data_IF_102761236729
#
_entry.id   IF_102761236729
#
_cell.length_a   1.000
_cell.length_b   1.000
_cell.length_c   1.000
_cell.angle_alpha   90.00
_cell.angle_beta   90.00
_cell.angle_gamma   90.00
#
_symmetry.space_group_name_H-M   'P 1'
#
loop_
_entity.id
_entity.type
_entity.pdbx_description
1 polymer ?
#
# COMPACT_ATOMS: atom_id res chain seq x y z
N UNK A 1 47.80 0.12 -15.57
CA UNK A 1 46.96 0.80 -16.36
C UNK A 1 44.93 -0.30 -16.62
N UNK A 2 44.24 0.92 -16.19
CA UNK A 2 43.08 -0.38 -17.00
C UNK A 2 43.03 0.22 -18.60
N UNK A 3 43.08 -1.04 -19.16
CA UNK A 3 42.89 -0.82 -20.65
C UNK A 3 41.21 -0.29 -21.28
N UNK A 4 40.86 0.42 -22.21
CA UNK A 4 39.89 0.96 -22.96
C UNK A 4 39.22 -0.24 -23.31
N UNK A 5 39.52 -1.60 -23.10
CA UNK A 5 38.94 -3.06 -23.43
C UNK A 5 38.41 -3.28 -22.04
N UNK A 6 39.08 -2.72 -21.08
CA UNK A 6 38.39 -3.35 -19.55
C UNK A 6 37.19 -2.17 -18.97
N UNK A 7 37.39 -0.82 -19.37
CA UNK A 7 36.38 -0.04 -19.06
C UNK A 7 35.14 -0.73 -20.12
N UNK A 8 35.06 -1.19 -21.43
CA UNK A 8 34.02 -1.30 -22.32
C UNK A 8 33.36 -2.26 -21.74
N UNK A 9 33.94 -3.36 -21.00
CA UNK A 9 33.39 -4.63 -20.36
C UNK A 9 32.55 -4.30 -18.99
N UNK A 10 33.19 -3.06 -18.60
CA UNK A 10 32.66 -2.99 -17.21
C UNK A 10 31.50 -2.09 -17.01
N UNK A 11 31.16 -1.27 -18.36
CA UNK A 11 30.45 -0.51 -18.42
C UNK A 11 29.29 -1.33 -19.19
N UNK A 12 29.48 -2.44 -19.77
CA UNK A 12 28.40 -3.43 -20.44
C UNK A 12 27.76 -3.99 -19.25
N UNK A 13 28.44 -4.42 -18.54
CA UNK A 13 28.21 -5.47 -17.68
C UNK A 13 26.89 -4.54 -16.18
N UNK A 14 27.02 -2.88 -16.13
CA UNK A 14 26.24 -2.15 -15.35
C UNK A 14 25.06 -2.11 -16.14
N UNK A 15 24.68 -2.24 -17.42
CA UNK A 15 23.90 -2.27 -18.11
C UNK A 15 22.37 -3.30 -17.74
N UNK A 16 23.13 -4.35 -17.49
CA UNK A 16 21.90 -5.75 -17.62
C UNK A 16 22.00 -6.09 -16.14
N UNK A 17 22.21 -5.23 -14.97
CA UNK A 17 21.78 -4.98 -13.82
C UNK A 17 20.71 -4.09 -13.70
N UNK A 18 19.88 -4.54 -13.72
CA UNK A 18 18.74 -3.47 -13.87
C UNK A 18 18.32 -3.50 -12.56
N UNK A 19 19.02 -1.84 -11.93
CA UNK A 19 18.68 -1.86 -10.72
C UNK A 19 17.39 -1.42 -10.03
N UNK A 20 17.01 -2.42 -9.35
CA UNK A 20 15.68 -2.51 -9.10
C UNK A 20 15.69 -1.43 -7.68
N UNK A 21 15.10 -0.38 -8.27
CA UNK A 21 14.98 0.83 -7.41
C UNK A 21 13.72 0.89 -6.39
N UNK A 22 14.24 1.42 -5.34
CA UNK A 22 13.09 1.29 -4.66
C UNK A 22 11.97 2.67 -4.74
N UNK A 23 10.60 2.50 -4.97
CA UNK A 23 9.65 3.27 -4.99
C UNK A 23 10.03 4.64 -4.71
N UNK A 24 9.87 5.94 -4.78
CA UNK A 24 10.12 7.31 -4.20
C UNK A 24 8.12 7.36 -3.72
N UNK A 25 8.17 8.27 -2.80
CA UNK A 25 6.45 8.09 -1.76
C UNK A 25 5.72 8.58 -2.53
N UNK A 26 6.17 9.57 -3.60
CA UNK A 26 5.66 10.03 -4.69
C UNK A 26 4.74 8.90 -6.02
N UNK A 27 6.03 8.05 -6.21
CA UNK A 27 4.93 6.76 -6.90
C UNK A 27 4.21 5.91 -6.20
N UNK A 28 4.54 6.04 -5.16
CA UNK A 28 3.91 4.95 -4.06
C UNK A 28 2.60 5.58 -4.13
N UNK A 29 2.34 6.59 -3.69
CA UNK A 29 1.26 7.93 -4.01
C UNK A 29 0.92 7.70 -5.10
N UNK A 30 1.15 8.48 -6.23
CA UNK A 30 0.75 8.30 -7.59
C UNK A 30 0.14 6.54 -8.05
N UNK A 31 0.50 5.43 -7.73
CA UNK A 31 0.04 4.24 -7.91
C UNK A 31 -1.23 3.76 -7.12
N UNK A 32 -0.87 4.15 -5.91
CA UNK A 32 -2.76 4.12 -5.01
C UNK A 32 -3.72 4.80 -5.88
N UNK A 33 -3.26 6.17 -6.46
CA UNK A 33 -4.22 6.90 -7.02
C UNK A 33 -4.67 6.67 -8.13
N UNK A 34 -4.01 5.50 -8.93
CA UNK A 34 -4.34 5.03 -10.35
C UNK A 34 -5.03 3.89 -9.59
N UNK A 35 -4.98 3.13 -8.58
CA UNK A 35 -6.24 2.30 -8.41
C UNK A 35 -7.21 2.61 -8.18
N UNK A 36 -7.08 4.16 -6.95
CA UNK A 36 -8.50 4.08 -6.91
C UNK A 36 -9.42 4.83 -8.20
N UNK A 37 -8.96 5.35 -9.14
CA UNK A 37 -9.45 6.12 -10.40
C UNK A 37 -9.91 4.67 -10.98
N UNK A 38 -9.46 3.44 -11.05
CA UNK A 38 -9.93 2.25 -11.47
C UNK A 38 -11.39 1.49 -10.54
N UNK A 39 -11.09 1.40 -9.32
CA UNK A 39 -12.06 1.58 -8.05
C UNK A 39 -13.45 2.33 -8.48
N UNK A 40 -13.17 3.76 -8.54
CA UNK A 40 -13.79 4.34 -8.65
C UNK A 40 -15.03 4.62 -9.72
N UNK A 41 -14.96 3.32 -10.75
CA UNK A 41 -15.90 3.07 -11.72
C UNK A 41 -17.12 2.30 -11.09
N UNK A 42 -16.69 1.33 -10.64
CA UNK A 42 -17.68 0.35 -9.81
C UNK A 42 -18.19 1.11 -8.19
N UNK A 43 -17.34 1.77 -7.35
CA UNK A 43 -17.53 2.21 -6.38
C UNK A 43 -17.32 3.42 -6.27
N UNK A 44 -18.37 4.61 -6.88
CA UNK A 44 -17.97 6.12 -7.44
C UNK A 44 -18.51 6.66 -5.59
N UNK A 45 -17.25 7.26 -5.64
CA UNK A 45 -17.57 8.50 -4.50
C UNK A 45 -17.31 9.92 -5.08
N UNK A 46 -17.60 10.55 -4.14
CA UNK A 46 -17.95 12.28 -4.37
C UNK A 46 -16.69 13.18 -4.22
N UNK A 47 -16.45 14.10 -5.35
CA UNK A 47 -15.45 15.36 -4.84
C UNK A 47 -15.35 15.47 -3.21
N UNK A 48 -15.78 15.60 -2.04
CA UNK A 48 -15.83 15.83 -1.16
C UNK A 48 -14.94 14.44 -0.45
N UNK A 49 -15.43 13.35 -0.70
CA UNK A 49 -15.47 12.24 -0.35
C UNK A 49 -13.78 11.77 -0.54
N UNK A 50 -13.17 11.78 -2.01
CA UNK A 50 -12.22 12.20 -2.51
C UNK A 50 -11.05 13.31 -1.88
N UNK A 51 -11.45 14.31 -1.31
CA UNK A 51 -10.82 15.31 -1.16
C UNK A 51 -9.98 14.79 0.20
N UNK A 52 -11.22 13.87 1.23
CA UNK A 52 -11.39 13.33 2.57
C UNK A 52 -10.06 12.53 2.99
N UNK A 53 -10.69 11.85 1.51
CA UNK A 53 -9.38 10.60 1.55
C UNK A 53 -7.83 11.15 1.49
N UNK A 54 -7.62 12.15 0.42
CA UNK A 54 -6.05 12.52 0.02
C UNK A 54 -6.12 13.64 0.94
N UNK A 55 -6.60 14.27 1.48
CA UNK A 55 -6.17 15.25 2.32
C UNK A 55 -6.04 15.17 3.92
N UNK A 56 -7.38 14.33 4.50
CA UNK A 56 -7.25 13.41 5.71
C UNK A 56 -6.75 12.69 6.25
N UNK A 57 -6.67 11.86 5.24
CA UNK A 57 -6.43 10.24 5.47
C UNK A 57 -7.30 10.12 5.97
N UNK A 58 -8.09 10.40 5.78
CA UNK A 58 -9.78 9.43 6.24
C UNK A 58 -10.54 9.07 5.28
N UNK A 59 -11.29 7.44 5.51
CA UNK A 59 -12.13 7.14 4.97
C UNK A 59 -13.20 7.12 4.83
N UNK A 60 -14.49 7.86 4.07
CA UNK A 60 -15.63 8.55 4.44
C UNK A 60 -16.94 7.60 5.17
N UNK A 61 -17.47 7.76 6.20
CA UNK A 61 -18.26 6.97 6.30
C UNK A 61 -19.11 6.28 4.93
N UNK A 62 -19.85 6.60 3.91
CA UNK A 62 -20.38 6.05 2.98
C UNK A 62 -19.79 4.26 3.12
N UNK A 63 -20.79 3.44 2.20
CA UNK A 63 -20.61 2.40 2.01
C UNK A 63 -19.62 2.28 0.27
N UNK A 64 -20.04 3.16 -0.35
CA UNK A 64 -19.00 3.37 -1.95
C UNK A 64 -18.08 3.73 -1.18
N UNK A 65 -17.24 4.69 -0.12
CA UNK A 65 -15.99 4.88 0.05
C UNK A 65 -15.23 3.54 0.53
N UNK A 66 -16.07 2.81 1.67
CA UNK A 66 -15.53 1.78 2.22
C UNK A 66 -15.01 0.63 1.20
N UNK A 67 -16.17 0.59 0.18
CA UNK A 67 -16.01 -0.52 -0.77
C UNK A 67 -14.70 -0.11 -1.78
N UNK A 68 -14.63 1.19 -2.30
CA UNK A 68 -13.38 1.96 -2.76
C UNK A 68 -12.21 1.49 -1.83
N UNK A 69 -12.03 1.63 -1.13
CA UNK A 69 -10.70 1.05 -0.37
C UNK A 69 -10.55 -0.46 -0.21
N UNK A 70 -11.62 -1.06 -0.26
CA UNK A 70 -11.61 -2.74 -0.06
C UNK A 70 -11.35 -3.28 -1.62
N UNK A 71 -11.65 -2.43 -2.57
CA UNK A 71 -11.44 -2.97 -4.05
C UNK A 71 -9.77 -2.87 -4.20
N UNK A 72 -9.62 -1.29 -3.88
CA UNK A 72 -8.11 -1.18 -4.20
C UNK A 72 -6.83 -1.95 -3.40
N UNK A 73 -7.61 -3.18 -1.74
CA UNK A 73 -6.86 -3.61 -1.80
C UNK A 73 -6.82 -4.93 -1.87
N UNK A 74 -8.10 -5.33 -2.66
CA UNK A 74 -7.81 -6.60 -3.65
C UNK A 74 -7.13 -6.81 -4.27
N UNK A 75 -7.18 -5.60 -5.03
CA UNK A 75 -5.91 -5.82 -6.16
C UNK A 75 -5.05 -5.56 -6.05
N UNK A 76 -4.22 -5.10 -4.63
CA UNK A 76 -3.09 -5.20 -4.23
C UNK A 76 -3.08 -6.57 -3.06
N UNK A 77 -3.93 -7.48 -3.41
CA UNK A 77 -3.80 -8.66 -2.53
C UNK A 77 -3.73 -8.31 -1.20
N UNK A 78 -3.84 -7.38 -0.70
CA UNK A 78 -4.06 -7.13 0.82
C UNK A 78 -5.20 -7.54 1.73
N UNK A 79 -6.17 -7.72 0.85
CA UNK A 79 -7.69 -8.42 1.03
C UNK A 79 -7.62 -9.71 0.10
N UNK A 80 -7.83 -10.43 0.88
CA UNK A 80 -8.25 -11.57 -0.15
C UNK A 80 -9.77 -11.62 -0.58
N UNK A 81 -10.16 -12.73 -1.25
CA UNK A 81 -11.69 -12.95 -2.32
C UNK A 81 -12.55 -12.94 -0.90
N UNK A 82 -12.06 -13.45 0.81
CA UNK A 82 -13.27 -13.84 1.45
C UNK A 82 -13.12 -12.50 2.15
N UNK A 83 -12.55 -11.64 2.14
CA UNK A 83 -12.59 -10.28 2.41
C UNK A 83 -11.30 -10.30 3.63
N UNK A 84 -10.68 -11.13 3.91
CA UNK A 84 -9.89 -11.13 5.05
C UNK A 84 -8.66 -10.21 4.61
N UNK A 85 -7.84 -9.62 5.69
CA UNK A 85 -6.32 -9.19 5.55
C UNK A 85 -5.32 -9.80 5.38
N UNK A 86 -4.44 -10.14 4.03
CA UNK A 86 -3.11 -10.63 4.24
C UNK A 86 -2.03 -9.50 4.50
N UNK A 87 -1.61 -10.01 6.20
CA UNK A 87 -0.16 -9.24 6.31
C UNK A 87 1.15 -9.73 5.29
N UNK A 88 0.51 -10.94 4.74
CA UNK A 88 2.30 -11.26 4.15
C UNK A 88 2.25 -10.58 3.23
N UNK A 89 1.04 -10.50 2.18
CA UNK A 89 0.75 -9.74 0.51
C UNK A 89 1.41 -8.20 1.05
N UNK A 90 0.84 -7.25 2.52
CA UNK A 90 1.04 -6.02 2.57
C UNK A 90 2.52 -6.16 2.96
N UNK A 91 3.23 -7.00 3.81
CA UNK A 91 4.76 -6.64 4.14
C UNK A 91 5.57 -6.81 2.34
N UNK A 92 4.92 -7.82 1.45
CA UNK A 92 5.89 -8.49 0.28
C UNK A 92 5.28 -6.74 -0.70
N UNK A 93 4.47 -6.04 -0.12
CA UNK A 93 4.45 -4.61 -1.00
C UNK A 93 5.68 -3.58 -0.40
N UNK A 94 5.80 -3.37 0.85
CA UNK A 94 6.73 -2.83 1.42
C UNK A 94 8.70 -3.46 1.38
N UNK A 95 8.19 -4.80 0.85
CA UNK A 95 9.86 -5.48 0.32
C UNK A 95 10.25 -4.63 -1.07
N UNK A 96 9.13 -4.29 -1.84
CA UNK A 96 9.65 -3.97 -3.36
C UNK A 96 9.71 -2.33 -2.65
N UNK A 97 8.78 -1.64 -1.74
CA UNK A 97 8.90 -0.30 -1.81
C UNK A 97 10.06 0.61 -0.75
N UNK A 98 10.78 -0.49 -0.02
CA UNK A 98 11.45 0.08 0.56
C UNK A 98 12.78 -1.25 1.12
N UNK A 99 12.98 -1.49 -0.22
CA UNK A 99 14.40 -2.42 -0.05
C UNK A 99 15.60 -2.60 0.17
N UNK A 100 15.95 -0.78 0.76
CA UNK A 100 17.11 -0.27 1.07
C UNK A 100 17.01 0.00 2.49
N UNK A 101 15.47 0.01 2.85
CA UNK A 101 15.81 0.51 4.38
C UNK A 101 14.97 -0.20 4.97
N UNK A 102 16.05 -1.46 5.87
CA UNK A 102 16.10 -1.92 6.77
C UNK A 102 14.96 -1.66 8.22
N UNK A 103 15.21 -0.60 8.23
CA UNK A 103 14.52 -0.02 9.39
C UNK A 103 12.74 0.03 9.40
N UNK A 104 12.87 1.08 8.05
CA UNK A 104 11.30 0.38 7.84
C UNK A 104 10.78 -0.57 6.80
N UNK A 105 11.57 -1.30 6.99
CA UNK A 105 10.58 -3.02 6.62
C UNK A 105 10.27 -3.43 7.72
N UNK A 106 11.08 -3.27 9.01
CA UNK A 106 11.10 -4.12 10.43
C UNK A 106 9.55 -3.28 10.74
N UNK A 107 9.71 -2.00 11.04
CA UNK A 107 8.75 -1.33 11.11
C UNK A 107 6.83 -1.02 10.53
N UNK A 108 7.56 -1.34 9.03
CA UNK A 108 6.46 -2.04 8.09
C UNK A 108 5.30 -3.07 8.77
N UNK A 109 6.29 -4.03 9.01
CA UNK A 109 6.38 -5.56 9.85
C UNK A 109 5.26 -5.49 11.03
N UNK A 110 6.08 -4.26 12.10
CA UNK A 110 4.99 -4.63 13.13
C UNK A 110 4.07 -4.17 12.79
N UNK A 111 3.55 -2.97 12.32
CA UNK A 111 2.68 -2.32 12.01
C UNK A 111 1.41 -2.71 11.68
N UNK A 112 2.10 -3.72 9.95
CA UNK A 112 1.18 -5.12 9.80
C UNK A 112 0.57 -5.93 10.98
N UNK A 113 0.94 -6.68 11.47
CA UNK A 113 1.03 -7.23 12.65
C UNK A 113 0.25 -6.92 13.80
N UNK A 114 0.36 -5.62 14.13
CA UNK A 114 -0.27 -5.10 14.99
C UNK A 114 -1.92 -5.07 14.46
N UNK A 115 -1.91 -4.36 13.34
CA UNK A 115 -3.14 -4.18 12.25
C UNK A 115 -4.02 -5.64 11.90
N UNK A 116 -3.37 -6.74 12.36
CA UNK A 116 -3.79 -8.11 11.51
C UNK A 116 -4.82 -8.49 12.83
N UNK A 117 -5.33 -7.15 13.94
CA UNK A 117 -6.35 -7.60 14.47
C UNK A 117 -8.09 -7.50 13.95
N UNK A 118 -7.87 -6.57 12.64
CA UNK A 118 -8.68 -6.50 12.13
C UNK A 118 -9.48 -7.56 11.74
N UNK A 119 -9.25 -9.00 11.43
CA UNK A 119 -9.24 -10.26 10.90
C UNK A 119 -10.09 -10.54 11.93
N UNK A 120 -10.20 -10.25 13.24
CA UNK A 120 -11.00 -10.98 14.56
C UNK A 120 -12.43 -9.71 15.09
N UNK A 121 -12.38 -8.39 13.96
CA UNK A 121 -13.48 -8.26 14.30
C UNK A 121 -14.76 -8.67 13.03
N UNK A 122 -15.99 -8.40 13.93
CA UNK A 122 -16.86 -8.48 12.88
C UNK A 122 -17.72 -7.43 12.18
N UNK A 123 -17.80 -8.21 10.92
CA UNK A 123 -18.27 -6.94 9.83
C UNK A 123 -19.72 -7.96 9.25
N UNK A 124 -20.59 -6.38 8.89
CA UNK A 124 -21.64 -6.43 8.45
C UNK A 124 -21.93 -6.85 6.75
N UNK A 125 -20.77 -6.85 5.76
CA UNK A 125 -20.87 -7.00 4.47
C UNK A 125 -19.70 -8.16 4.19
N UNK A 126 -19.56 -9.24 4.98
CA UNK A 126 -19.31 -10.59 4.75
C UNK A 126 -17.95 -10.61 4.08
N UNK A 127 -18.15 -11.01 2.76
CA UNK A 127 -16.54 -11.41 1.96
C UNK A 127 -16.64 -10.20 1.21
N UNK A 128 -17.22 -9.05 0.62
CA UNK A 128 -17.06 -8.04 0.05
C UNK A 128 -16.03 -7.12 0.45
N UNK A 129 -16.01 -7.06 2.04
CA UNK A 129 -14.06 -6.54 2.65
C UNK A 129 -14.40 -5.10 2.73
N UNK A 130 -15.61 -4.30 2.54
CA UNK A 130 -15.28 -3.24 2.52
C UNK A 130 -15.30 -2.65 3.72
N UNK A 131 -16.13 -2.94 5.20
CA UNK A 131 -16.24 -2.53 6.32
C UNK A 131 -14.53 -2.85 6.75
N UNK A 132 -14.36 -4.43 6.96
CA UNK A 132 -12.66 -4.14 7.36
C UNK A 132 -11.46 -3.62 6.57
N UNK A 133 -11.24 -3.26 5.20
CA UNK A 133 -10.74 -2.44 4.85
C UNK A 133 -10.35 -1.25 5.22
N UNK A 134 -11.77 -0.86 5.99
CA UNK A 134 -12.27 0.43 6.78
C UNK A 134 -11.25 0.66 7.75
N UNK A 135 -11.44 -0.37 8.60
CA UNK A 135 -10.92 -0.66 9.85
C UNK A 135 -9.55 -0.90 9.94
N UNK A 136 -8.85 -1.88 8.64
CA UNK A 136 -7.62 -1.49 8.30
C UNK A 136 -6.54 -0.54 7.89
N UNK A 137 -7.50 0.06 6.87
CA UNK A 137 -6.85 1.38 6.76
C UNK A 137 -6.87 2.79 7.82
N UNK A 138 -8.24 2.38 8.93
CA UNK A 138 -7.91 3.41 10.37
C UNK A 138 -7.10 2.93 11.16
N UNK A 139 -6.90 1.52 11.15
CA UNK A 139 -5.16 1.26 12.07
C UNK A 139 -4.06 1.34 11.46
N UNK A 140 -3.86 1.74 10.26
CA UNK A 140 -2.66 1.96 9.57
C UNK A 140 -2.50 3.56 10.09
N UNK A 141 -3.45 3.79 9.41
CA UNK A 141 -3.00 5.77 9.59
C UNK A 141 -3.05 6.42 11.00
N UNK A 142 -3.95 5.61 12.39
CA UNK A 142 -3.62 5.56 13.91
C UNK A 142 -2.58 5.48 13.99
N UNK A 143 -2.05 4.33 14.03
CA UNK A 143 -0.82 3.77 14.26
C UNK A 143 0.61 4.48 13.36
N UNK A 144 0.32 4.43 12.46
CA UNK A 144 1.96 5.36 11.37
C UNK A 144 2.64 5.81 12.32
N UNK A 145 2.42 6.77 12.82
CA UNK A 145 3.54 7.98 13.54
C UNK A 145 3.94 6.83 14.90
N UNK A 146 3.12 5.93 15.25
CA UNK A 146 4.02 5.31 16.47
C UNK A 146 5.07 4.42 16.07
N UNK A 147 5.13 3.68 14.94
CA UNK A 147 5.82 2.65 14.04
C UNK A 147 7.01 3.48 13.04
N UNK A 148 6.87 5.17 13.14
CA UNK A 148 7.81 6.14 12.24
C UNK A 148 7.35 6.43 11.29
N UNK A 149 6.26 6.26 10.54
CA UNK A 149 5.62 6.54 9.80
C UNK A 149 5.09 8.25 9.25
N UNK A 150 5.27 8.86 8.87
CA UNK A 150 4.45 10.11 8.76
C UNK A 150 3.31 9.78 7.50
N UNK A 151 2.26 10.86 7.46
CA UNK A 151 1.29 10.82 6.67
C UNK A 151 1.60 11.62 5.03
N UNK A 152 1.63 11.66 3.94
CA UNK A 152 1.79 12.38 3.46
C UNK A 152 0.87 13.01 2.39
#
# INVERSE_FOLDING_TARGET
ALTMESLLQTLFICCFIGATLARTETEIKKWFIQQAVECSKEHPVTGEELQQMKTKHKIPDSMSAKCLVACIFKRIEWIDEKGMYVKEKAYKTSEKDYMNDQVKLDKAKELYEFCNKVNSETVSDGEKGCERSNLLAICLTENAAQYGFVLQ
#
